data_IF_060068278960
#
_entry.id   IF_060068278960
#
_cell.length_a   1.000
_cell.length_b   1.000
_cell.length_c   1.000
_cell.angle_alpha   90.00
_cell.angle_beta   90.00
_cell.angle_gamma   90.00
#
_symmetry.space_group_name_H-M   'P 1'
#
loop_
_entity.id
_entity.type
_entity.pdbx_description
1 polymer ?
#
# COMPACT_ATOMS: atom_id res chain seq x y z
N UNK A 1 -24.13 12.30 25.05
CA UNK A 1 -22.68 11.33 24.17
C UNK A 1 -22.48 9.90 25.35
N UNK A 2 -22.66 8.78 25.30
CA UNK A 2 -22.51 7.67 26.01
C UNK A 2 -21.12 7.37 25.61
N UNK A 3 -20.05 7.59 26.31
CA UNK A 3 -18.75 6.84 26.03
C UNK A 3 -18.60 6.09 26.05
N UNK A 4 -18.40 4.89 25.26
CA UNK A 4 -18.11 3.30 25.87
C UNK A 4 -16.61 3.35 26.09
N UNK A 5 -16.20 2.93 26.93
CA UNK A 5 -15.48 2.76 28.02
C UNK A 5 -14.72 1.33 26.90
N UNK A 6 -13.23 1.56 26.79
CA UNK A 6 -12.68 0.75 25.84
C UNK A 6 -12.36 -0.78 26.32
N UNK A 7 -12.57 -1.92 25.95
CA UNK A 7 -12.52 -3.15 26.16
C UNK A 7 -10.85 -2.85 27.38
N UNK A 8 -10.92 -3.56 28.47
CA UNK A 8 -10.60 -3.57 29.58
C UNK A 8 -9.00 -3.76 29.96
N UNK A 9 -8.73 -4.57 28.54
CA UNK A 9 -7.47 -4.80 28.22
C UNK A 9 -6.85 -3.59 27.52
N UNK A 10 -7.11 -2.66 26.78
CA UNK A 10 -6.72 -1.53 26.20
C UNK A 10 -5.60 -0.86 26.44
N UNK A 11 -4.56 -0.05 26.40
CA UNK A 11 -3.75 1.02 26.58
C UNK A 11 -4.77 1.79 26.31
N UNK A 12 -5.03 2.90 27.03
CA UNK A 12 -5.21 4.56 26.77
C UNK A 12 -3.89 5.24 26.30
N UNK A 13 -2.73 5.16 27.03
CA UNK A 13 -1.69 6.02 26.56
C UNK A 13 -1.12 5.20 25.52
N UNK A 14 -0.61 6.26 24.46
CA UNK A 14 0.19 5.51 23.48
C UNK A 14 1.71 5.20 23.75
N UNK A 15 2.57 4.27 23.32
CA UNK A 15 3.36 3.78 23.54
C UNK A 15 3.75 2.73 25.02
N UNK A 16 4.90 1.82 24.38
CA UNK A 16 4.64 0.75 25.42
C UNK A 16 6.65 0.49 26.14
N UNK A 17 7.83 1.10 25.45
CA UNK A 17 8.50 1.05 25.88
C UNK A 17 9.14 2.45 26.43
N UNK A 18 8.70 3.59 25.62
CA UNK A 18 8.58 5.11 26.14
C UNK A 18 7.77 5.67 27.22
N UNK A 19 8.60 6.05 28.91
CA UNK A 19 7.47 6.82 29.84
C UNK A 19 6.72 7.97 29.62
N UNK A 20 7.23 8.60 28.75
CA UNK A 20 6.58 9.62 28.23
C UNK A 20 5.25 9.28 27.64
N UNK A 21 5.45 8.29 26.56
CA UNK A 21 4.15 7.72 25.49
C UNK A 21 5.02 7.90 23.76
N UNK A 22 4.52 7.92 23.16
CA UNK A 22 4.52 7.98 21.96
C UNK A 22 3.32 9.03 21.21
N UNK A 23 4.29 9.60 20.19
CA UNK A 23 3.09 10.62 19.07
C UNK A 23 4.31 10.60 17.69
N UNK A 24 3.42 11.65 17.08
CA UNK A 24 3.91 11.44 15.83
C UNK A 24 5.43 11.66 15.80
N UNK A 25 5.85 12.95 16.21
CA UNK A 25 7.61 13.34 16.72
C UNK A 25 8.15 12.75 16.73
N UNK A 26 8.03 12.20 17.80
CA UNK A 26 9.02 10.77 18.61
C UNK A 26 8.74 9.80 18.12
N UNK A 27 7.78 9.47 17.18
CA UNK A 27 7.87 8.44 15.93
C UNK A 27 8.75 8.53 15.27
N UNK A 28 8.76 9.76 14.45
CA UNK A 28 9.45 10.09 13.07
C UNK A 28 10.90 10.11 13.74
N UNK A 29 11.11 10.69 14.54
CA UNK A 29 12.37 10.97 15.37
C UNK A 29 13.04 9.76 15.44
N UNK A 30 12.21 8.87 15.72
CA UNK A 30 12.98 7.28 15.77
C UNK A 30 12.83 6.57 14.81
N UNK A 31 12.59 6.73 14.07
CA UNK A 31 12.32 6.19 12.24
C UNK A 31 13.65 6.60 11.64
N UNK A 32 13.92 8.20 11.76
CA UNK A 32 14.75 8.78 11.51
C UNK A 32 16.39 8.41 11.66
N UNK A 33 16.06 8.44 12.90
CA UNK A 33 17.58 8.07 13.87
C UNK A 33 18.00 6.42 13.77
N UNK A 34 16.60 5.44 13.21
CA UNK A 34 17.37 4.35 13.23
C UNK A 34 17.66 4.44 11.29
N UNK A 35 17.42 4.93 10.00
CA UNK A 35 17.85 4.90 9.39
C UNK A 35 18.98 5.83 8.58
N UNK A 36 19.67 6.65 9.72
CA UNK A 36 20.45 7.55 9.86
C UNK A 36 21.87 6.56 9.62
N UNK A 37 22.02 5.22 10.39
CA UNK A 37 22.94 4.84 10.06
C UNK A 37 22.92 3.07 10.55
N UNK A 38 23.95 2.41 10.57
CA UNK A 38 24.08 0.87 10.68
C UNK A 38 24.29 0.43 12.20
N UNK A 39 24.70 1.25 12.73
CA UNK A 39 25.55 0.98 13.95
C UNK A 39 25.05 1.57 15.43
N UNK A 40 23.98 2.66 15.45
CA UNK A 40 23.85 3.26 16.44
C UNK A 40 22.73 2.34 16.99
N UNK A 41 23.42 2.50 18.79
CA UNK A 41 22.57 1.39 19.69
C UNK A 41 20.96 2.29 20.40
N UNK A 42 20.22 1.48 20.31
CA UNK A 42 18.86 1.15 20.64
C UNK A 42 18.78 2.11 21.73
N UNK A 43 18.09 3.57 21.15
CA UNK A 43 17.60 4.56 21.97
C UNK A 43 16.29 4.40 23.15
N UNK A 44 16.08 3.44 22.38
CA UNK A 44 14.33 3.10 23.48
C UNK A 44 14.87 2.13 24.61
N UNK A 45 14.41 2.03 25.63
CA UNK A 45 14.56 1.48 27.08
C UNK A 45 14.87 -0.23 26.81
N UNK A 46 15.69 -1.19 27.42
CA UNK A 46 16.26 -2.56 27.16
C UNK A 46 14.81 -3.51 27.29
N UNK A 47 13.38 -2.87 27.42
CA UNK A 47 12.67 -3.47 27.82
C UNK A 47 12.20 -4.49 27.08
N UNK A 48 11.73 -5.66 27.32
CA UNK A 48 10.93 -6.84 26.26
C UNK A 48 9.77 -6.77 26.18
N UNK A 49 9.22 -6.33 24.63
CA UNK A 49 8.28 -6.46 23.90
C UNK A 49 7.55 -7.51 24.27
N UNK A 50 8.02 -8.64 24.50
CA UNK A 50 7.83 -10.41 25.25
C UNK A 50 6.87 -10.30 26.80
N UNK A 51 7.39 -9.54 27.47
CA UNK A 51 7.00 -9.34 28.74
C UNK A 51 5.49 -9.52 29.24
N UNK A 52 4.79 -9.16 28.61
CA UNK A 52 3.05 -9.20 28.56
C UNK A 52 2.57 -10.00 27.67
N UNK A 53 3.49 -10.51 26.48
CA UNK A 53 2.82 -11.34 25.13
C UNK A 53 4.11 -12.32 25.32
N UNK A 54 4.16 -13.17 25.77
CA UNK A 54 5.06 -14.30 25.73
C UNK A 54 5.45 -14.68 24.28
N UNK A 55 4.05 -15.18 23.30
CA UNK A 55 3.69 -15.30 22.22
C UNK A 55 3.83 -14.39 21.11
N UNK A 56 3.83 -13.32 21.52
CA UNK A 56 3.66 -12.02 20.74
C UNK A 56 2.77 -12.27 19.50
N UNK A 57 1.52 -12.45 19.72
CA UNK A 57 0.18 -12.78 19.35
C UNK A 57 -0.79 -11.96 19.61
N UNK A 58 -1.01 -11.45 18.45
CA UNK A 58 -2.76 -10.15 18.55
C UNK A 58 -3.66 -10.59 19.77
N UNK A 59 -4.07 -9.62 20.71
CA UNK A 59 -5.41 -9.75 21.43
C UNK A 59 -4.82 -10.16 22.59
N UNK A 60 -3.84 -10.73 22.65
CA UNK A 60 -3.32 -12.13 23.90
C UNK A 60 -2.28 -11.00 25.39
N UNK A 61 -2.30 -10.15 24.77
CA UNK A 61 -0.95 -9.05 25.88
C UNK A 61 -0.68 -8.18 24.60
N UNK A 62 -0.17 -6.97 25.54
CA UNK A 62 0.49 -5.70 25.47
C UNK A 62 2.20 -5.99 24.71
N UNK A 63 2.25 -5.36 23.65
CA UNK A 63 1.55 -4.24 23.13
C UNK A 63 0.75 -4.56 21.97
N UNK A 64 0.08 -5.34 21.71
CA UNK A 64 -0.81 -5.71 20.87
C UNK A 64 -1.98 -6.36 20.77
N UNK A 65 -2.38 -4.91 21.96
CA UNK A 65 -4.31 -5.58 22.40
C UNK A 65 -5.14 -5.06 21.69
N UNK A 66 -4.80 -3.94 21.30
CA UNK A 66 -5.82 -3.31 19.85
C UNK A 66 -6.43 -3.82 18.33
N UNK A 67 -7.46 -5.18 18.50
CA UNK A 67 -7.74 -5.80 17.96
C UNK A 67 -9.17 -5.70 17.36
N UNK A 68 -9.80 -4.72 16.36
CA UNK A 68 -10.78 -4.61 15.93
C UNK A 68 -11.67 -6.00 15.23
N UNK A 69 -11.84 -6.62 16.33
CA UNK A 69 -12.93 -8.04 15.69
C UNK A 69 -14.38 -7.91 15.52
N UNK A 70 -15.05 -6.60 16.60
CA UNK A 70 -16.13 -6.48 16.65
C UNK A 70 -17.10 -5.01 16.40
N UNK A 71 -18.03 -5.19 15.86
CA UNK A 71 -18.43 -3.80 15.91
C UNK A 71 -18.66 -2.89 16.88
N UNK A 72 -18.16 -3.48 18.42
CA UNK A 72 -17.87 -3.14 19.54
C UNK A 72 -16.81 -2.61 19.51
N UNK A 73 -15.46 -3.48 19.56
CA UNK A 73 -14.46 -2.92 19.38
C UNK A 73 -13.87 -1.87 18.81
N UNK A 74 -14.73 -1.70 17.06
CA UNK A 74 -14.85 -0.80 16.68
C UNK A 74 -15.16 0.55 17.22
N UNK A 75 -16.78 0.81 17.32
CA UNK A 75 -17.22 1.63 18.24
C UNK A 75 -16.13 2.15 19.52
N UNK A 76 -15.80 1.72 20.05
CA UNK A 76 -15.00 1.42 21.72
C UNK A 76 -13.88 3.09 20.50
N UNK A 77 -13.06 2.03 19.90
CA UNK A 77 -12.17 2.68 19.34
C UNK A 77 -12.59 4.44 18.57
N UNK A 78 -13.51 4.50 17.97
CA UNK A 78 -13.97 5.68 17.57
C UNK A 78 -14.26 6.51 18.55
N UNK A 79 -14.87 5.98 19.74
CA UNK A 79 -15.37 7.09 20.99
C UNK A 79 -13.42 7.25 21.25
N UNK A 80 -12.53 6.82 20.99
CA UNK A 80 -11.32 7.32 21.53
C UNK A 80 -9.86 8.01 20.59
N UNK A 81 -10.47 9.06 20.47
CA UNK A 81 -9.14 9.47 18.95
C UNK A 81 -7.89 9.36 19.19
N UNK A 82 -7.58 9.27 21.03
CA UNK A 82 -6.12 9.02 21.15
C UNK A 82 -5.61 7.83 20.53
N UNK A 83 -6.33 6.57 20.72
CA UNK A 83 -5.97 5.66 20.46
C UNK A 83 -5.59 4.81 18.96
N UNK A 84 -5.90 6.00 17.83
CA UNK A 84 -5.64 5.75 16.78
C UNK A 84 -4.84 6.58 15.73
N UNK A 85 -4.63 8.28 16.26
CA UNK A 85 -3.29 9.04 15.79
C UNK A 85 -2.69 9.42 16.18
N UNK A 86 -2.04 8.82 17.01
CA UNK A 86 -0.65 7.95 17.01
C UNK A 86 -0.45 6.30 16.78
N UNK A 87 -0.99 5.85 15.96
CA UNK A 87 -0.90 4.65 15.70
C UNK A 87 -0.90 3.78 14.31
N UNK A 88 -0.22 2.81 14.16
CA UNK A 88 -0.66 2.07 12.40
C UNK A 88 -1.58 1.53 12.49
N UNK A 89 -2.59 1.68 11.46
CA UNK A 89 -3.72 1.00 11.23
C UNK A 89 -3.15 -0.63 10.62
N UNK A 90 -3.46 -1.24 10.90
CA UNK A 90 -2.93 -2.68 10.26
C UNK A 90 -4.28 -3.16 9.81
N UNK A 91 -4.33 -3.56 8.36
CA UNK A 91 -5.67 -4.62 8.01
C UNK A 91 -4.92 -5.85 7.27
N UNK A 92 -5.75 -6.84 7.71
CA UNK A 92 -5.15 -8.16 7.40
C UNK A 92 -6.80 -8.75 6.16
N UNK A 93 -6.34 -8.95 4.79
CA UNK A 93 -7.28 -9.10 3.58
C UNK A 93 -7.43 -10.70 4.22
N UNK A 94 -6.61 -11.39 5.09
CA UNK A 94 -6.53 -12.79 4.87
C UNK A 94 -5.39 -13.26 6.51
N UNK A 95 -6.03 -14.57 6.82
CA UNK A 95 -5.28 -14.86 7.72
C UNK A 95 -3.72 -15.02 8.33
N UNK A 96 -3.17 -14.98 6.85
CA UNK A 96 -1.69 -15.45 7.00
C UNK A 96 -1.34 -15.30 5.42
N UNK A 97 0.20 -15.05 4.88
CA UNK A 97 0.82 -14.47 3.61
C UNK A 97 1.24 -16.27 3.36
N UNK A 98 1.31 -17.34 3.62
CA UNK A 98 0.96 -18.37 3.47
C UNK A 98 2.05 -19.04 4.77
N UNK A 99 2.77 -20.24 3.93
CA UNK A 99 3.23 -20.87 4.86
C UNK A 99 4.71 -21.36 4.26
N UNK A 100 5.60 -21.02 5.19
CA UNK A 100 6.96 -20.86 5.18
C UNK A 100 7.87 -22.49 5.09
N UNK A 101 8.78 -22.51 4.70
CA UNK A 101 9.48 -23.76 4.37
C UNK A 101 9.64 -24.56 5.76
N UNK A 102 9.34 -24.15 6.47
CA UNK A 102 9.15 -25.18 7.87
C UNK A 102 7.85 -25.83 8.41
N UNK A 103 6.79 -25.08 7.18
CA UNK A 103 4.76 -25.42 6.90
C UNK A 103 4.31 -24.41 8.57
N UNK A 104 5.41 -23.25 8.69
CA UNK A 104 4.42 -22.41 9.15
C UNK A 104 3.99 -21.65 9.12
N UNK A 105 2.57 -20.75 8.82
CA UNK A 105 2.01 -20.37 8.59
C UNK A 105 2.26 -19.17 9.28
N UNK A 106 2.78 -17.87 8.55
CA UNK A 106 3.46 -16.73 8.37
C UNK A 106 2.11 -15.85 8.89
N UNK A 107 2.02 -15.07 10.02
CA UNK A 107 0.67 -13.66 10.00
C UNK A 107 1.57 -12.09 9.93
N UNK A 108 2.11 -11.89 8.97
CA UNK A 108 2.79 -10.91 8.80
C UNK A 108 2.71 -10.04 9.29
N UNK A 109 1.54 -9.31 9.43
CA UNK A 109 1.01 -8.33 10.43
C UNK A 109 1.32 -8.24 11.86
N UNK A 110 2.09 -8.95 12.40
CA UNK A 110 2.49 -9.21 13.52
C UNK A 110 3.92 -8.93 13.64
N UNK A 111 4.82 -8.92 12.62
CA UNK A 111 5.96 -8.20 11.90
C UNK A 111 6.09 -7.30 12.31
N UNK A 112 5.06 -6.45 11.30
CA UNK A 112 4.72 -5.28 11.32
C UNK A 112 4.84 -4.43 12.72
N UNK A 113 4.04 -4.90 13.06
CA UNK A 113 3.82 -4.24 14.64
C UNK A 113 4.90 -4.77 15.44
N UNK A 114 5.42 -5.37 15.44
CA UNK A 114 7.05 -5.51 16.14
C UNK A 114 7.75 -4.77 15.72
N UNK A 115 7.72 -4.45 14.37
CA UNK A 115 8.75 -3.75 13.76
C UNK A 115 8.54 -2.63 14.47
N UNK A 116 7.32 -1.51 14.39
CA UNK A 116 6.98 -0.86 14.28
C UNK A 116 7.33 -0.41 16.38
N UNK A 117 6.79 -1.06 16.87
CA UNK A 117 7.06 -0.74 18.47
C UNK A 117 8.39 -0.82 18.60
N UNK A 118 9.45 -1.92 18.12
CA UNK A 118 10.19 -2.04 18.31
C UNK A 118 11.39 -1.12 17.94
N UNK A 119 11.03 -0.22 17.05
CA UNK A 119 12.21 0.71 16.20
C UNK A 119 11.55 2.13 16.66
N UNK A 120 9.89 1.87 16.97
CA UNK A 120 9.90 3.71 16.77
C UNK A 120 8.80 3.79 18.36
N UNK A 121 8.71 3.02 19.17
CA UNK A 121 7.68 2.74 19.81
C UNK A 121 6.47 3.32 19.74
N UNK A 122 5.81 3.06 18.39
CA UNK A 122 4.92 3.02 17.75
C UNK A 122 3.61 2.20 17.58
N UNK A 123 2.79 2.50 18.56
CA UNK A 123 1.26 1.64 19.08
C UNK A 123 0.90 1.32 17.40
N UNK A 124 0.26 -0.26 17.41
CA UNK A 124 -0.50 -0.68 16.38
C UNK A 124 -1.92 -0.99 16.45
N UNK A 125 -2.72 -0.77 15.29
CA UNK A 125 -4.18 -0.95 15.86
C UNK A 125 -4.51 -2.24 14.66
N UNK A 126 -4.96 -3.36 15.01
CA UNK A 126 -4.93 -4.38 13.69
C UNK A 126 -6.25 -4.76 13.39
N UNK A 127 -7.20 -4.71 11.90
CA UNK A 127 -8.03 -4.79 11.96
C UNK A 127 -8.61 -6.56 10.81
N UNK A 128 -8.70 -7.57 10.93
CA UNK A 128 -8.49 -8.34 10.87
C UNK A 128 -9.90 -8.73 9.86
N UNK A 129 -9.55 -8.42 8.79
CA UNK A 129 -11.17 -7.99 8.11
C UNK A 129 -11.45 -9.43 7.70
N UNK A 130 -10.57 -10.65 7.29
CA UNK A 130 -11.04 -11.66 6.94
C UNK A 130 -11.50 -12.16 8.00
N UNK A 131 -11.35 -12.25 9.14
CA UNK A 131 -12.65 -12.68 10.30
C UNK A 131 -13.69 -11.79 10.85
N UNK A 132 -13.50 -10.27 10.87
CA UNK A 132 -14.75 -9.50 11.30
C UNK A 132 -15.50 -9.05 10.14
N UNK A 133 -15.14 -9.22 8.76
CA UNK A 133 -15.96 -8.87 7.96
C UNK A 133 -15.82 -7.61 7.90
N UNK A 134 -16.47 -6.89 6.49
CA UNK A 134 -16.27 -5.92 6.46
C UNK A 134 -17.39 -4.69 6.92
N UNK A 135 -15.96 -3.83 7.50
CA UNK A 135 -16.72 -2.70 8.28
C UNK A 135 -17.64 -1.41 6.69
N UNK A 136 -18.40 -0.75 7.91
CA UNK A 136 -18.66 0.70 7.24
C UNK A 136 -17.58 1.21 7.07
N UNK A 137 -17.67 1.87 6.04
CA UNK A 137 -16.49 2.95 4.77
C UNK A 137 -16.41 3.90 5.32
N UNK A 138 -17.37 4.39 5.08
CA UNK A 138 -17.72 5.97 5.53
C UNK A 138 -17.33 6.15 7.11
N UNK A 139 -17.53 5.03 8.22
CA UNK A 139 -17.08 5.41 9.38
C UNK A 139 -15.59 4.72 9.75
N UNK A 140 -14.97 4.11 8.79
CA UNK A 140 -13.10 3.49 8.89
C UNK A 140 -12.32 4.21 8.16
N UNK A 141 -12.79 4.72 7.18
CA UNK A 141 -11.59 5.48 6.04
C UNK A 141 -11.29 7.10 7.09
N UNK A 142 -12.57 7.95 7.64
CA UNK A 142 -11.76 8.83 9.00
C UNK A 142 -11.00 8.36 10.35
N UNK A 143 -11.19 6.68 10.09
CA UNK A 143 -10.26 6.54 11.81
C UNK A 143 -8.87 5.64 11.13
N UNK A 144 -8.78 5.40 10.12
CA UNK A 144 -7.48 4.69 10.07
C UNK A 144 -6.64 5.30 9.13
N UNK A 145 -7.35 6.70 8.23
CA UNK A 145 -6.73 7.85 7.43
C UNK A 145 -6.35 9.06 8.56
N UNK A 146 -6.50 8.86 9.45
CA UNK A 146 -6.43 9.81 10.77
C UNK A 146 -5.05 9.31 11.81
N UNK A 147 -4.54 7.91 11.83
CA UNK A 147 -3.47 7.68 12.02
C UNK A 147 -2.16 8.06 11.44
N UNK A 148 -1.31 6.93 11.74
CA UNK A 148 0.18 7.66 11.28
C UNK A 148 0.37 7.14 9.91
N UNK A 149 -0.25 5.53 10.16
CA UNK A 149 0.08 5.30 8.47
C UNK A 149 -1.00 3.98 8.37
N UNK A 150 -1.44 3.60 6.72
CA UNK A 150 -2.38 2.59 6.51
C UNK A 150 -1.48 1.39 6.00
N UNK A 151 -1.54 0.02 6.72
CA UNK A 151 -0.83 -1.31 6.40
C UNK A 151 -1.63 -1.65 5.92
N UNK A 152 -1.72 -2.40 4.17
CA UNK A 152 -2.97 -3.42 3.90
C UNK A 152 -1.53 -4.64 3.60
N UNK A 153 -2.09 -5.93 4.61
CA UNK A 153 -1.00 -7.08 4.46
C UNK A 153 -1.24 -7.84 3.28
N UNK A 154 -0.23 -8.80 3.34
CA UNK A 154 -0.50 -9.54 1.97
C UNK A 154 -1.44 -10.83 2.39
N UNK A 155 -1.71 -11.62 1.68
CA UNK A 155 -2.29 -12.82 1.70
C UNK A 155 -1.84 -14.26 0.62
N UNK A 156 -2.46 -15.49 1.18
CA UNK A 156 -2.18 -16.61 0.48
C UNK A 156 -3.40 -16.42 -0.67
N UNK A 157 -4.46 -15.92 -0.39
CA UNK A 157 -5.85 -15.35 -1.84
C UNK A 157 -5.39 -14.91 -2.93
N UNK A 158 -5.77 -14.69 -4.02
CA UNK A 158 -5.40 -14.86 -5.23
C UNK A 158 -6.10 -13.20 -5.97
N UNK A 159 -5.88 -11.98 -6.07
CA UNK A 159 -7.12 -11.28 -6.67
C UNK A 159 -7.66 -11.47 -8.36
N UNK A 160 -7.15 -12.28 -8.81
CA UNK A 160 -7.11 -12.76 -10.19
C UNK A 160 -8.48 -13.76 -10.12
N UNK A 161 -8.65 -14.42 -8.95
CA UNK A 161 -9.65 -15.66 -9.02
C UNK A 161 -10.47 -15.21 -7.55
N UNK A 162 -11.39 -14.47 -7.27
CA UNK A 162 -12.39 -14.16 -6.27
C UNK A 162 -12.91 -15.00 -5.58
N UNK A 163 -13.33 -16.54 -5.89
CA UNK A 163 -13.44 -17.91 -5.42
C UNK A 163 -12.35 -18.05 -4.18
N UNK A 164 -11.16 -17.44 -4.28
CA UNK A 164 -10.24 -18.03 -3.39
C UNK A 164 -10.31 -17.56 -1.89
N UNK A 165 -10.95 -16.11 -2.25
CA UNK A 165 -11.56 -15.71 -1.00
C UNK A 165 -12.63 -16.42 0.15
N UNK A 166 -12.88 -17.64 -0.44
CA UNK A 166 -13.59 -18.54 0.04
C UNK A 166 -13.34 -18.89 1.45
N UNK A 167 -14.44 -18.56 2.54
CA UNK A 167 -13.96 -19.07 3.86
C UNK A 167 -14.21 -17.83 4.72
N UNK A 168 -13.46 -16.64 4.26
CA UNK A 168 -13.39 -15.62 5.05
C UNK A 168 -14.84 -14.65 5.13
N UNK A 169 -14.83 -13.70 6.23
CA UNK A 169 -15.83 -13.11 6.69
C UNK A 169 -16.16 -11.92 5.25
N UNK A 170 -15.25 -11.41 4.45
CA UNK A 170 -14.86 -10.59 3.70
C UNK A 170 -14.88 -11.21 2.18
N UNK A 171 -15.34 -10.69 1.29
CA UNK A 171 -15.31 -10.92 -0.17
C UNK A 171 -14.03 -10.20 -0.69
N UNK A 172 -13.66 -10.53 -1.96
CA UNK A 172 -12.70 -10.03 -2.89
C UNK A 172 -13.22 -8.67 -2.99
N UNK A 173 -14.55 -8.38 -3.41
CA UNK A 173 -15.06 -7.09 -3.86
C UNK A 173 -15.10 -6.16 -2.67
N UNK A 174 -15.21 -6.57 -1.70
CA UNK A 174 -15.44 -5.69 -0.10
C UNK A 174 -13.88 -5.29 -0.21
N UNK A 175 -12.81 -5.60 -0.19
CA UNK A 175 -11.09 -5.74 -0.32
C UNK A 175 -11.22 -4.39 -0.95
N UNK A 176 -11.53 -4.62 -2.50
CA UNK A 176 -11.65 -3.90 -3.18
C UNK A 176 -11.56 -2.64 -3.53
N UNK A 177 -13.09 -2.52 -2.88
CA UNK A 177 -14.03 -1.68 -2.58
C UNK A 177 -13.06 -0.53 -1.40
N UNK A 178 -12.25 -0.82 -0.43
CA UNK A 178 -11.68 -0.46 0.42
C UNK A 178 -10.21 -0.55 -0.21
N UNK A 179 -9.28 -0.63 -0.73
CA UNK A 179 -8.79 -0.32 -1.22
C UNK A 179 -8.79 1.05 -2.26
N UNK A 180 -9.78 1.04 -2.89
CA UNK A 180 -10.49 2.06 -3.49
C UNK A 180 -10.92 3.20 -2.48
N UNK A 181 -11.00 3.18 -1.64
CA UNK A 181 -11.45 4.00 -0.54
C UNK A 181 -9.99 4.69 -0.07
N UNK A 182 -9.50 3.54 0.42
CA UNK A 182 -7.84 3.59 0.93
C UNK A 182 -7.22 4.70 0.18
N UNK A 183 -7.23 4.45 -1.52
CA UNK A 183 -6.57 5.32 -2.43
C UNK A 183 -7.40 6.95 -2.78
N UNK A 184 -8.25 7.02 -2.58
CA UNK A 184 -8.49 8.25 -2.61
C UNK A 184 -8.99 8.90 -1.24
N UNK A 185 -8.43 8.55 0.33
CA UNK A 185 -8.69 9.24 1.00
C UNK A 185 -7.45 10.19 1.25
N UNK A 186 -6.36 10.19 0.47
CA UNK A 186 -4.82 10.67 0.81
C UNK A 186 -5.30 12.27 0.43
N UNK A 187 -4.68 13.05 1.64
CA UNK A 187 -5.04 14.27 2.17
C UNK A 187 -4.09 14.79 2.79
N UNK A 188 -3.95 16.29 2.60
CA UNK A 188 -2.63 16.94 3.41
C UNK A 188 -2.39 16.88 5.08
N UNK A 189 -3.40 15.99 5.63
CA UNK A 189 -3.97 15.79 7.23
C UNK A 189 -3.81 13.87 7.10
N UNK A 190 -3.89 13.10 6.31
CA UNK A 190 -4.51 12.01 6.06
C UNK A 190 -2.85 11.55 6.09
N UNK A 191 -3.17 9.59 6.64
CA UNK A 191 -2.29 8.84 6.76
C UNK A 191 -1.53 8.16 5.41
N UNK A 192 -0.27 8.31 4.74
CA UNK A 192 -0.25 7.34 3.69
C UNK A 192 -0.29 5.58 4.22
N UNK A 193 -0.53 5.19 3.09
CA UNK A 193 -0.64 3.69 2.20
C UNK A 193 0.61 2.71 2.41
N UNK A 194 0.80 2.08 2.96
CA UNK A 194 1.38 1.12 2.41
C UNK A 194 0.86 -0.65 2.51
N UNK A 195 1.26 -0.81 0.75
CA UNK A 195 0.46 -2.01 0.77
C UNK A 195 1.23 -3.02 0.32
N UNK A 196 1.08 -4.08 1.09
CA UNK A 196 1.97 -5.46 0.61
C UNK A 196 1.55 -6.74 0.13
N UNK A 197 2.49 -7.00 -0.81
CA UNK A 197 2.08 -8.20 -1.77
C UNK A 197 0.36 -8.91 -1.88
N UNK A 198 -0.44 -9.16 -1.16
CA UNK A 198 -2.31 -9.15 -1.71
C UNK A 198 -2.32 -7.62 -1.64
N UNK A 199 -1.75 -6.91 -0.67
CA UNK A 199 -2.02 -5.28 -0.56
C UNK A 199 -1.85 -4.94 -2.11
N UNK A 200 -0.56 -5.28 -2.64
CA UNK A 200 -0.06 -4.63 -3.48
C UNK A 200 -0.99 -5.04 -5.25
N UNK A 201 -1.63 -6.37 -4.68
CA UNK A 201 -2.16 -6.86 -6.49
C UNK A 201 -3.67 -6.26 -5.80
N UNK A 202 -4.06 -5.73 -5.28
CA UNK A 202 -5.75 -5.44 -4.50
C UNK A 202 -5.41 -3.34 -4.73
N UNK A 203 -4.14 -3.29 -4.58
CA UNK A 203 -3.77 -1.85 -5.40
C UNK A 203 -3.89 -1.31 -6.68
N UNK A 204 -3.31 -3.01 -7.26
CA UNK A 204 -3.48 -2.48 -8.82
C UNK A 204 -4.42 -2.42 -9.09
N UNK A 205 -5.36 -3.78 -8.59
CA UNK A 205 -6.92 -3.52 -9.49
C UNK A 205 -7.41 -2.23 -9.08
N UNK A 206 -7.25 -1.63 -7.67
CA UNK A 206 -8.19 -0.37 -7.55
C UNK A 206 -8.36 0.86 -8.66
N UNK A 207 -6.54 1.18 -9.01
CA UNK A 207 -6.33 1.72 -9.83
C UNK A 207 -6.88 1.48 -10.91
N UNK A 208 -7.00 0.24 -11.74
CA UNK A 208 -7.38 0.49 -12.88
C UNK A 208 -9.16 0.27 -12.81
N UNK A 209 -10.29 -0.12 -11.16
CA UNK A 209 -11.03 -0.03 -11.16
C UNK A 209 -11.69 1.58 -11.34
N UNK A 210 -10.89 2.17 -10.39
CA UNK A 210 -11.27 3.50 -10.52
C UNK A 210 -10.70 4.52 -11.97
N UNK A 211 -10.15 4.18 -12.37
CA UNK A 211 -9.86 4.82 -14.07
C UNK A 211 -11.37 4.49 -14.87
N UNK A 212 -11.65 3.10 -14.81
CA UNK A 212 -12.59 2.58 -15.74
C UNK A 212 -14.04 3.08 -14.99
N UNK A 213 -14.10 3.57 -13.63
CA UNK A 213 -14.98 4.18 -12.98
C UNK A 213 -15.14 5.73 -13.64
N UNK A 214 -13.88 6.52 -13.56
CA UNK A 214 -13.66 7.71 -14.02
C UNK A 214 -14.24 7.22 -15.70
N UNK A 215 -13.64 6.41 -16.53
CA UNK A 215 -14.45 7.20 -18.10
C UNK A 215 -15.68 6.93 -17.99
N UNK A 216 -16.04 6.11 -17.31
CA UNK A 216 -17.50 5.70 -17.54
C UNK A 216 -18.50 6.71 -16.83
N UNK A 217 -18.47 7.42 -15.59
CA UNK A 217 -18.46 8.61 -15.19
C UNK A 217 -19.03 10.29 -16.44
N UNK A 218 -17.54 10.09 -16.24
CA UNK A 218 -17.01 11.11 -17.48
C UNK A 218 -18.23 11.20 -18.79
N UNK A 219 -17.86 9.83 -19.37
CA UNK A 219 -18.61 9.75 -20.60
C UNK A 219 -20.04 9.60 -20.51
N UNK A 220 -20.69 9.10 -19.38
CA UNK A 220 -22.27 8.99 -19.21
C UNK A 220 -22.89 10.43 -19.17
N UNK A 221 -21.92 11.61 -18.51
CA UNK A 221 -22.32 12.48 -18.41
C UNK A 221 -23.15 13.81 -19.11
N UNK A 222 -24.18 14.45 -19.46
CA UNK A 222 -24.57 14.91 -20.58
C UNK A 222 -24.23 16.82 -20.66
N UNK A 223 -24.01 17.07 -18.85
CA UNK A 223 -24.17 18.00 -18.31
C UNK A 223 -23.35 18.23 -17.25
N UNK A 224 -22.54 19.45 -17.08
CA UNK A 224 -21.70 19.49 -16.20
C UNK A 224 -21.86 21.00 -15.37
N UNK A 225 -22.19 20.76 -14.15
CA UNK A 225 -22.71 22.06 -13.80
C UNK A 225 -21.91 22.76 -13.16
N UNK A 226 -22.58 24.17 -13.59
CA UNK A 226 -21.39 25.76 -13.40
C UNK A 226 -20.49 25.69 -14.87
N UNK A 227 -20.51 24.36 -15.82
CA UNK A 227 -19.83 24.48 -16.76
C UNK A 227 -20.50 25.12 -18.26
N UNK A 228 -21.00 26.35 -18.12
CA UNK A 228 -21.71 27.20 -19.17
C UNK A 228 -21.43 26.74 -20.49
N UNK A 229 -20.31 26.47 -20.82
CA UNK A 229 -19.66 26.66 -22.28
C UNK A 229 -19.72 24.79 -22.65
N UNK A 230 -19.98 24.30 -21.58
CA UNK A 230 -19.55 22.56 -21.89
C UNK A 230 -18.00 22.29 -22.43
N UNK A 231 -17.36 23.35 -22.15
CA UNK A 231 -15.39 23.09 -22.53
C UNK A 231 -14.97 22.25 -21.39
N UNK A 232 -15.18 22.45 -20.18
CA UNK A 232 -14.68 21.24 -18.89
C UNK A 232 -14.82 19.88 -19.67
N UNK A 233 -16.49 19.26 -19.46
CA UNK A 233 -16.99 18.11 -19.78
C UNK A 233 -16.27 18.10 -20.97
N UNK A 234 -16.09 18.61 -22.08
CA UNK A 234 -15.36 18.04 -23.09
C UNK A 234 -14.35 17.48 -23.47
N UNK A 235 -13.63 19.00 -22.72
CA UNK A 235 -12.12 18.11 -21.92
C UNK A 235 -11.83 16.90 -21.72
N UNK A 236 -12.54 16.81 -20.54
CA UNK A 236 -12.65 15.45 -19.40
C UNK A 236 -12.82 14.31 -21.16
N UNK A 237 -14.46 14.58 -21.36
CA UNK A 237 -15.01 13.68 -22.45
C UNK A 237 -13.93 13.00 -23.45
N UNK A 238 -13.08 13.48 -23.77
CA UNK A 238 -11.98 13.48 -25.14
C UNK A 238 -11.26 12.77 -24.82
N UNK A 239 -10.06 12.90 -23.39
CA UNK A 239 -9.19 12.34 -22.61
C UNK A 239 -9.92 11.18 -22.44
N UNK A 240 -11.25 10.69 -21.25
CA UNK A 240 -11.76 9.42 -21.20
C UNK A 240 -12.08 8.76 -22.58
N UNK A 241 -12.48 9.38 -23.55
CA UNK A 241 -12.12 8.68 -24.99
C UNK A 241 -11.05 7.89 -25.45
N UNK A 242 -10.28 8.65 -25.17
CA UNK A 242 -8.59 8.24 -24.98
C UNK A 242 -8.07 6.92 -24.36
N UNK A 243 -8.64 7.45 -22.78
CA UNK A 243 -8.07 6.35 -21.77
C UNK A 243 -8.75 5.27 -22.18
N UNK A 244 -10.07 5.52 -22.63
CA UNK A 244 -11.03 4.12 -23.05
C UNK A 244 -10.32 3.17 -24.75
N UNK A 245 -10.16 3.71 -25.02
CA UNK A 245 -9.65 2.99 -26.64
C UNK A 245 -8.04 2.36 -26.27
N UNK A 246 -7.05 2.97 -25.30
CA UNK A 246 -5.97 2.31 -25.01
C UNK A 246 -6.29 0.93 -24.10
N UNK A 247 -7.19 1.37 -22.83
CA UNK A 247 -7.43 0.43 -22.30
C UNK A 247 -8.69 -0.81 -22.92
N UNK A 248 -8.77 -0.60 -23.49
CA UNK A 248 -9.54 -1.83 -24.78
C UNK A 248 -8.92 -1.96 -25.75
N UNK A 249 -7.57 -1.99 -26.34
CA UNK A 249 -6.64 -2.39 -27.04
C UNK A 249 -5.31 -3.15 -26.24
N UNK A 250 -4.84 -2.37 -25.32
CA UNK A 250 -3.74 -2.88 -24.80
C UNK A 250 -3.85 -4.18 -23.57
N UNK A 251 -2.87 -4.78 -24.29
CA UNK A 251 -2.25 -6.69 -23.96
C UNK A 251 -1.79 -6.21 -23.33
N UNK A 252 -1.54 -7.19 -21.86
CA UNK A 252 -0.85 -8.06 -21.17
C UNK A 252 -0.20 -9.18 -21.95
N UNK A 253 1.63 -9.37 -21.84
CA UNK A 253 2.13 -10.37 -22.48
C UNK A 253 3.24 -11.13 -21.59
N UNK A 254 3.18 -12.26 -21.39
CA UNK A 254 4.17 -12.75 -20.43
C UNK A 254 5.18 -12.86 -21.13
N UNK A 255 6.76 -12.98 -20.41
CA UNK A 255 7.85 -13.07 -21.20
C UNK A 255 8.16 -14.49 -22.16
N UNK A 256 7.33 -15.46 -21.78
CA UNK A 256 7.05 -16.64 -22.41
C UNK A 256 6.57 -16.42 -23.92
N UNK A 257 5.94 -15.17 -23.70
CA UNK A 257 5.04 -14.63 -25.07
C UNK A 257 3.85 -14.99 -25.09
N UNK A 258 3.13 -15.41 -24.15
CA UNK A 258 2.02 -15.74 -23.80
C UNK A 258 0.58 -14.61 -23.55
N UNK A 259 -0.01 -14.41 -24.08
CA UNK A 259 -1.28 -13.26 -23.87
C UNK A 259 -2.07 -13.85 -22.66
N UNK A 260 -1.87 -13.03 -21.84
CA UNK A 260 -2.40 -13.31 -20.46
C UNK A 260 -4.07 -12.38 -20.30
N UNK A 261 -4.57 -11.09 -20.50
CA UNK A 261 -5.10 -10.11 -21.10
C UNK A 261 -5.23 -9.96 -22.77
N UNK A 262 -6.41 -9.75 -23.23
CA UNK A 262 -6.42 -8.87 -24.41
C UNK A 262 -6.92 -7.13 -23.88
N UNK A 263 -7.74 -6.95 -22.99
CA UNK A 263 -7.93 -5.20 -22.80
C UNK A 263 -7.97 -5.88 -20.98
N UNK A 264 -8.62 -4.07 -20.49
CA UNK A 264 -8.60 -3.86 -19.23
C UNK A 264 -9.73 -4.54 -18.51
N UNK A 265 -10.48 -4.69 -18.94
CA UNK A 265 -11.92 -5.34 -18.73
C UNK A 265 -11.55 -7.25 -18.07
N UNK A 266 -10.11 -7.41 -18.84
CA UNK A 266 -10.34 -8.89 -18.13
C UNK A 266 -9.59 -9.17 -16.51
N UNK A 267 -9.70 -10.16 -16.29
CA UNK A 267 -9.99 -9.99 -14.96
C UNK A 267 -8.08 -10.52 -14.26
N UNK A 268 -7.21 -10.86 -15.15
CA UNK A 268 -5.90 -10.76 -15.76
C UNK A 268 -5.35 -9.53 -15.80
N UNK A 269 -5.76 -8.59 -15.85
CA UNK A 269 -5.08 -7.33 -16.69
C UNK A 269 -3.97 -6.64 -15.60
N UNK A 270 -4.90 -6.32 -14.58
CA UNK A 270 -3.75 -6.20 -13.23
C UNK A 270 -3.19 -7.00 -12.70
N UNK A 271 -3.68 -8.17 -12.47
CA UNK A 271 -2.48 -9.20 -12.01
C UNK A 271 -2.64 -10.39 -12.50
N UNK A 272 -1.53 -11.15 -12.27
CA UNK A 272 -1.85 -12.30 -13.32
C UNK A 272 -1.03 -13.39 -12.60
N UNK A 273 -0.57 -14.32 -12.81
CA UNK A 273 -0.12 -15.66 -12.57
C UNK A 273 1.45 -15.70 -13.21
N UNK A 274 2.45 -15.02 -12.06
CA UNK A 274 4.05 -15.47 -12.76
C UNK A 274 4.18 -16.29 -13.14
N UNK A 275 5.22 -16.52 -14.42
CA UNK A 275 6.44 -17.19 -14.96
C UNK A 275 6.60 -18.13 -13.70
N UNK A 276 7.44 -18.01 -12.40
CA UNK A 276 7.82 -18.75 -11.82
C UNK A 276 7.22 -18.20 -10.07
N UNK A 277 7.26 -19.04 -8.86
CA UNK A 277 7.06 -18.50 -8.31
C UNK A 277 8.30 -18.00 -7.10
N UNK A 278 8.25 -17.32 -6.93
CA UNK A 278 9.07 -16.23 -5.73
C UNK A 278 8.83 -17.08 -4.85
N UNK A 279 9.71 -17.19 -4.05
CA UNK A 279 9.80 -17.58 -2.38
C UNK A 279 11.50 -17.43 -1.75
N UNK A 280 11.46 -16.81 -0.70
CA UNK A 280 13.05 -16.35 -0.06
C UNK A 280 13.42 -14.94 -0.57
N UNK A 281 14.49 -15.05 -0.51
CA UNK A 281 15.34 -13.79 -0.90
C UNK A 281 15.34 -13.86 -2.49
N UNK A 282 15.27 -12.45 -2.44
CA UNK A 282 15.73 -11.92 -4.02
C UNK A 282 16.09 -10.63 -3.79
N UNK A 283 17.03 -10.04 -5.12
CA UNK A 283 17.32 -9.05 -5.08
C UNK A 283 16.53 -7.83 -5.63
N UNK A 284 16.55 -6.33 -5.27
CA UNK A 284 15.52 -5.88 -5.54
C UNK A 284 16.82 -4.47 -6.85
N UNK A 285 16.15 -4.82 -7.99
CA UNK A 285 16.62 -3.70 -8.67
C UNK A 285 16.06 -2.27 -9.17
N UNK A 286 16.93 -1.55 -9.75
CA UNK A 286 16.16 -0.46 -10.40
C UNK A 286 15.46 -0.62 -11.35
N UNK A 287 14.06 -0.15 -11.54
CA UNK A 287 12.76 -0.52 -12.86
C UNK A 287 13.41 0.22 -13.98
N UNK A 288 13.15 -0.51 -15.08
CA UNK A 288 13.76 -0.20 -16.13
C UNK A 288 12.78 -0.39 -17.25
N UNK A 289 12.63 1.20 -18.06
CA UNK A 289 11.07 0.98 -18.68
C UNK A 289 11.44 0.23 -19.97
N UNK A 290 10.30 -0.46 -20.43
CA UNK A 290 10.02 -1.43 -21.37
C UNK A 290 10.59 -0.66 -23.13
N UNK A 291 11.33 -1.43 -23.86
CA UNK A 291 11.48 -0.66 -25.44
C UNK A 291 9.62 -0.88 -25.94
N UNK A 292 9.42 0.25 -26.45
CA UNK A 292 8.41 0.74 -27.35
C UNK A 292 8.07 -0.32 -28.57
N UNK A 293 9.58 -1.03 -28.82
CA UNK A 293 9.34 -1.77 -30.23
C UNK A 293 9.27 -2.69 -30.14
N UNK A 294 9.24 -3.25 -28.62
CA UNK A 294 9.41 -4.99 -28.80
C UNK A 294 8.03 -5.16 -27.44
N UNK A 295 7.92 -4.48 -26.64
CA UNK A 295 7.16 -4.53 -25.44
C UNK A 295 5.72 -4.71 -26.15
N UNK A 296 5.43 -4.12 -27.21
CA UNK A 296 3.72 -4.03 -27.56
C UNK A 296 3.43 -2.63 -26.70
N UNK A 297 3.69 -1.75 -26.01
CA UNK A 297 2.96 -1.16 -24.63
C UNK A 297 3.53 0.29 -25.61
N UNK A 298 2.12 1.35 -26.01
CA UNK A 298 2.11 2.54 -26.64
C UNK A 298 3.48 3.33 -25.81
N UNK A 299 4.37 3.94 -26.95
CA UNK A 299 5.20 4.83 -26.87
C UNK A 299 4.71 6.10 -25.88
N UNK A 300 3.64 6.63 -25.94
CA UNK A 300 2.79 7.47 -25.10
C UNK A 300 2.60 7.28 -23.31
N UNK A 301 2.43 5.63 -23.44
CA UNK A 301 2.33 5.26 -21.99
C UNK A 301 3.52 4.64 -21.16
N UNK A 302 4.98 4.68 -21.82
CA UNK A 302 6.22 4.46 -21.45
C UNK A 302 6.30 5.77 -20.96
N UNK A 303 6.38 6.40 -22.36
CA UNK A 303 6.91 7.91 -21.83
C UNK A 303 6.38 8.48 -20.86
N UNK A 304 5.35 8.40 -20.41
CA UNK A 304 4.71 8.82 -19.10
C UNK A 304 4.81 8.57 -17.87
N UNK A 305 5.48 7.12 -17.56
CA UNK A 305 6.38 7.10 -16.60
C UNK A 305 7.85 7.27 -16.57
N UNK A 306 8.31 8.06 -17.41
CA UNK A 306 9.85 8.50 -17.83
C UNK A 306 9.44 9.53 -17.15
N UNK A 307 8.62 10.44 -17.59
CA UNK A 307 8.18 11.56 -17.42
C UNK A 307 7.91 11.61 -15.21
N UNK A 308 6.89 11.14 -15.14
CA UNK A 308 6.75 10.73 -13.77
C UNK A 308 8.10 10.57 -12.96
N UNK A 309 8.64 9.50 -13.26
CA UNK A 309 10.17 9.10 -12.74
C UNK A 309 11.46 10.34 -12.77
N UNK A 310 11.58 11.44 -13.66
CA UNK A 310 11.78 12.53 -13.66
C UNK A 310 11.32 13.23 -12.53
N UNK A 311 9.91 13.75 -12.56
CA UNK A 311 9.64 14.93 -11.76
C UNK A 311 9.85 14.59 -10.47
N UNK A 312 9.88 13.20 -9.89
CA UNK A 312 9.41 12.51 -8.46
C UNK A 312 10.48 11.81 -7.81
N UNK A 313 11.55 12.55 -6.78
CA UNK A 313 12.85 11.85 -6.37
C UNK A 313 11.96 10.50 -5.83
N UNK A 314 12.50 8.98 -6.46
CA UNK A 314 12.31 8.03 -5.90
C UNK A 314 12.88 7.78 -4.91
N UNK A 315 11.80 7.27 -3.30
CA UNK A 315 12.27 6.69 -2.33
C UNK A 315 13.19 5.25 -2.39
N UNK A 316 12.42 4.60 -3.03
CA UNK A 316 13.27 3.07 -3.15
C UNK A 316 13.93 3.22 -4.47
N UNK A 317 14.48 3.97 -5.24
CA UNK A 317 15.54 3.99 -6.10
C UNK A 317 16.44 4.76 -5.23
N UNK A 318 16.29 5.92 -4.61
CA UNK A 318 17.12 6.37 -3.48
C UNK A 318 18.14 5.34 -2.39
N UNK A 319 16.84 4.44 -2.04
CA UNK A 319 17.29 2.74 -0.99
C UNK A 319 18.18 1.67 -2.45
N UNK A 320 17.99 1.60 -3.21
CA UNK A 320 18.88 0.87 -3.99
C UNK A 320 20.22 1.10 -4.45
N UNK A 321 20.31 2.48 -4.53
CA UNK A 321 21.19 3.53 -5.43
C UNK A 321 22.48 3.95 -4.07
N UNK A 322 21.96 3.57 -2.86
CA UNK A 322 22.55 3.90 -1.53
C UNK A 322 23.23 2.20 -0.56
N UNK A 323 22.31 1.00 -1.22
CA UNK A 323 22.62 0.11 -0.86
C UNK A 323 23.16 -0.92 -1.16
N UNK A 324 23.12 -0.82 -2.75
CA UNK A 324 23.87 -1.76 -3.44
C UNK A 324 23.65 -2.94 -3.94
N UNK A 325 22.84 -3.93 -2.79
CA UNK A 325 22.35 -5.12 -3.14
C UNK A 325 21.68 -4.75 -1.88
N UNK A 326 20.50 -4.39 -2.34
CA UNK A 326 19.08 -4.54 -1.50
C UNK A 326 18.69 -5.88 -1.54
N UNK A 327 18.58 -7.10 -0.21
CA UNK A 327 18.06 -8.69 -0.40
C UNK A 327 16.26 -8.11 0.31
N UNK A 328 15.55 -8.99 -0.35
CA UNK A 328 14.08 -9.27 0.37
C UNK A 328 13.69 -10.38 0.42
N UNK A 329 12.43 -10.62 1.61
CA UNK A 329 11.52 -11.75 1.12
C UNK A 329 10.49 -11.91 0.52
N UNK A 330 10.96 -12.55 -0.50
CA UNK A 330 9.47 -13.24 -1.24
C UNK A 330 8.65 -14.23 -0.72
N UNK A 331 7.11 -13.93 -1.15
CA UNK A 331 6.06 -15.01 -0.67
C UNK A 331 5.08 -15.13 -1.72
N UNK A 332 5.10 -15.16 -2.79
CA UNK A 332 3.99 -15.17 -3.99
C UNK A 332 4.53 -15.71 -5.48
N UNK A 333 3.25 -15.82 -5.80
CA UNK A 333 3.64 -17.04 -7.44
C UNK A 333 2.10 -15.88 -8.49
N UNK A 334 1.48 -14.78 -7.64
CA UNK A 334 0.95 -13.99 -8.55
C UNK A 334 1.85 -12.66 -8.66
N UNK A 335 1.99 -11.91 -9.98
CA UNK A 335 2.47 -10.39 -10.38
C UNK A 335 1.30 -9.86 -10.71
N UNK A 336 1.33 -8.13 -10.24
CA UNK A 336 0.92 -7.24 -11.06
C UNK A 336 1.57 -6.77 -12.54
N UNK A 337 0.77 -6.92 -13.16
CA UNK A 337 1.19 -6.59 -14.34
C UNK A 337 1.93 -5.12 -14.57
N UNK A 338 3.11 -4.93 -15.46
CA UNK A 338 4.00 -3.80 -15.63
C UNK A 338 3.07 -2.86 -16.31
N UNK A 339 2.54 -3.12 -17.56
CA UNK A 339 1.32 -3.05 -18.87
C UNK A 339 0.64 -2.24 -18.01
N UNK A 340 0.02 -2.57 -16.73
CA UNK A 340 -1.39 -1.86 -16.23
C UNK A 340 -0.83 -0.91 -15.41
N UNK A 341 0.12 -0.92 -14.75
CA UNK A 341 0.52 0.38 -13.75
C UNK A 341 1.15 0.87 -14.57
N UNK A 342 1.77 0.99 -16.05
CA UNK A 342 2.50 2.00 -16.95
C UNK A 342 1.15 2.69 -18.00
N UNK A 343 0.16 1.69 -18.22
CA UNK A 343 -1.60 2.47 -18.50
C UNK A 343 -1.95 3.28 -17.22
N UNK A 344 -1.64 3.28 -15.87
CA UNK A 344 -2.48 3.58 -14.81
C UNK A 344 -1.60 4.96 -14.60
N UNK A 345 -0.22 5.19 -15.07
CA UNK A 345 0.24 6.11 -14.32
C UNK A 345 -0.40 6.99 -15.26
N UNK A 346 0.05 7.21 -16.61
CA UNK A 346 -0.63 7.51 -18.07
C UNK A 346 -1.99 7.98 -18.11
N UNK A 347 -2.86 7.59 -17.72
CA UNK A 347 -4.31 7.50 -17.65
C UNK A 347 -4.41 8.29 -16.43
N UNK A 348 -3.79 8.44 -15.41
CA UNK A 348 -3.96 9.43 -13.95
C UNK A 348 -3.46 11.05 -14.17
N UNK A 349 -2.23 10.82 -15.17
CA UNK A 349 -2.01 12.07 -15.55
C UNK A 349 -2.58 12.92 -16.48
N UNK A 350 -3.58 12.35 -17.62
CA UNK A 350 -4.17 12.52 -18.25
C UNK A 350 -5.54 13.51 -17.71
N UNK A 351 -6.06 12.43 -16.77
CA UNK A 351 -7.06 12.62 -16.01
C UNK A 351 -6.95 14.46 -15.46
N UNK A 352 -5.76 14.19 -14.52
CA UNK A 352 -5.27 15.32 -13.78
C UNK A 352 -4.73 16.49 -14.40
N UNK A 353 -4.47 17.08 -15.49
CA UNK A 353 -3.64 17.71 -16.49
C UNK A 353 -5.22 18.26 -17.28
N UNK A 354 -6.27 17.62 -17.64
CA UNK A 354 -7.55 17.43 -17.90
C UNK A 354 -8.48 18.47 -16.92
N UNK A 355 -8.24 18.09 -15.83
CA UNK A 355 -8.81 18.41 -14.17
C UNK A 355 -8.02 20.22 -14.05
N UNK A 356 -6.77 20.03 -14.22
CA UNK A 356 -6.63 21.82 -13.71
C UNK A 356 -6.93 23.29 -14.08
N UNK A 357 -7.02 23.11 -15.56
CA UNK A 357 -8.01 24.86 -16.00
C UNK A 357 -9.42 24.54 -15.71
N UNK A 358 -10.19 23.86 -14.98
CA UNK A 358 -11.71 23.87 -14.44
C UNK A 358 -11.71 23.12 -13.39
N UNK A 359 -10.74 22.76 -12.56
CA UNK A 359 -11.37 21.92 -11.31
C UNK A 359 -12.15 22.54 -10.10
N UNK A 360 -12.25 23.60 -10.31
CA UNK A 360 -13.20 24.81 -9.34
C UNK A 360 -14.40 24.84 -9.95
N UNK A 361 -14.81 24.15 -11.59
CA UNK A 361 -16.10 23.69 -11.72
C UNK A 361 -16.27 22.30 -11.30
N UNK A 362 -15.45 21.36 -11.34
CA UNK A 362 -15.87 19.70 -11.12
C UNK A 362 -15.57 19.91 -9.29
N UNK A 363 -15.16 20.49 -8.61
CA UNK A 363 -15.35 20.34 -7.33
C UNK A 363 -16.42 20.91 -6.66
N UNK A 364 -17.62 21.43 -7.40
CA UNK A 364 -18.64 21.61 -6.94
C UNK A 364 -19.40 20.97 -7.72
N UNK A 365 -19.35 19.49 -8.53
CA UNK A 365 -20.24 18.92 -9.03
C UNK A 365 -20.29 17.37 -8.49
N UNK A 366 -20.51 16.68 -9.14
CA UNK A 366 -21.28 15.09 -9.06
C UNK A 366 -19.68 13.94 -9.10
N UNK A 367 -18.81 14.75 -10.45
CA UNK A 367 -17.30 14.83 -10.43
C UNK A 367 -16.05 15.04 -9.60
N UNK A 368 -16.34 15.44 -8.36
CA UNK A 368 -15.73 15.96 -7.67
C UNK A 368 -14.65 15.17 -6.82
N UNK A 369 -15.29 14.23 -6.42
CA UNK A 369 -14.33 12.84 -6.23
C UNK A 369 -12.83 12.85 -7.38
N UNK A 370 -13.42 12.92 -8.31
CA UNK A 370 -12.05 12.95 -9.30
C UNK A 370 -10.94 14.22 -9.15
N UNK A 371 -11.06 14.71 -8.25
CA UNK A 371 -9.31 15.80 -7.62
C UNK A 371 -8.89 14.84 -6.81
N UNK A 372 -9.71 13.68 -5.98
CA UNK A 372 -9.51 12.58 -4.73
C UNK A 372 -8.33 11.34 -5.31
N UNK A 373 -8.42 11.49 -6.99
CA UNK A 373 -7.85 10.40 -7.52
C UNK A 373 -5.96 10.84 -7.45
N UNK A 374 -4.81 9.49 -7.22
CA UNK A 374 -3.42 9.56 -8.03
C UNK A 374 -3.64 10.74 -9.00
N UNK A 375 -2.23 11.56 -8.73
CA UNK A 375 -2.20 12.09 -10.13
C UNK A 375 -1.09 11.09 -10.70
N UNK A 376 0.05 10.39 -10.41
CA UNK A 376 0.77 9.24 -10.93
C UNK A 376 0.77 7.98 -10.32
N UNK A 377 1.19 7.05 -11.19
CA UNK A 377 1.54 6.36 -10.46
C UNK A 377 2.98 5.78 -11.35
N UNK A 378 3.97 5.37 -10.61
CA UNK A 378 5.37 5.35 -10.59
C UNK A 378 5.95 3.74 -10.34
N UNK A 379 6.17 2.72 -11.18
CA UNK A 379 7.26 1.16 -10.87
C UNK A 379 8.44 1.77 -10.24
N UNK A 380 9.04 1.57 -9.29
CA UNK A 380 10.34 1.81 -8.94
C UNK A 380 11.51 0.94 -8.67
N UNK A 381 10.35 -0.54 -8.51
CA UNK A 381 11.25 -1.45 -8.46
C UNK A 381 10.96 -2.83 -9.18
N UNK A 382 11.80 -3.38 -9.63
CA UNK A 382 11.84 -4.86 -10.30
C UNK A 382 12.91 -6.06 -9.14
N UNK A 383 12.52 -6.90 -9.58
CA UNK A 383 12.98 -8.62 -8.88
C UNK A 383 13.59 -9.11 -9.33
N UNK A 384 15.04 -9.35 -9.19
CA UNK A 384 16.04 -10.05 -10.17
C UNK A 384 16.62 -11.81 -9.27
N UNK A 385 16.96 -12.85 -10.31
CA UNK A 385 17.45 -14.08 -9.79
C UNK A 385 19.11 -13.70 -9.55
N UNK A 386 19.72 -14.75 -8.84
CA UNK A 386 21.17 -15.01 -8.58
C UNK A 386 22.33 -14.34 -10.16
N UNK A 387 21.06 -14.74 -11.39
CA UNK A 387 22.33 -14.83 -12.69
C UNK A 387 21.68 -13.38 -13.32
N UNK A 388 21.18 -12.28 -12.23
CA UNK A 388 20.79 -11.08 -12.90
C UNK A 388 19.54 -11.16 -14.05
N UNK A 389 18.45 -11.83 -14.13
CA UNK A 389 17.48 -11.98 -14.69
C UNK A 389 16.36 -11.67 -13.77
N UNK A 390 15.61 -10.44 -14.35
CA UNK A 390 14.63 -10.01 -13.76
C UNK A 390 13.20 -10.81 -13.52
N UNK A 391 12.61 -11.32 -12.37
CA UNK A 391 11.46 -12.24 -12.48
C UNK A 391 10.69 -11.63 -12.02
N UNK A 392 10.05 -10.41 -11.86
CA UNK A 392 8.99 -9.63 -11.49
C UNK A 392 9.34 -8.36 -11.52
N UNK A 393 9.10 -7.37 -13.15
CA UNK A 393 9.02 -6.17 -13.26
C UNK A 393 8.30 -5.06 -12.28
N UNK A 394 7.10 -5.35 -11.90
CA UNK A 394 6.93 -4.63 -10.92
C UNK A 394 6.48 -5.15 -9.80
N UNK A 395 7.68 -4.44 -8.66
CA UNK A 395 8.19 -5.48 -7.57
C UNK A 395 7.05 -4.46 -6.44
N UNK A 396 6.93 -3.10 -6.84
CA UNK A 396 6.97 -1.85 -6.00
C UNK A 396 6.19 -0.58 -6.80
N UNK A 397 5.61 0.24 -6.33
CA UNK A 397 5.50 1.54 -6.39
C UNK A 397 5.41 2.32 -5.85
N UNK A 398 5.50 3.33 -6.09
CA UNK A 398 4.73 4.66 -5.60
C UNK A 398 3.50 5.29 -6.44
N UNK A 399 2.63 5.93 -5.24
CA UNK A 399 1.49 6.71 -5.69
C UNK A 399 1.28 7.72 -5.12
N UNK A 400 1.86 8.94 -6.91
CA UNK A 400 1.67 10.20 -6.26
C UNK A 400 0.64 11.24 -6.29
N UNK A 401 0.09 11.57 -5.32
CA UNK A 401 -0.85 12.85 -5.09
C UNK A 401 -0.81 14.32 -4.44
N UNK A 402 -0.58 14.93 -6.05
CA UNK A 402 -0.57 16.50 -5.91
C UNK A 402 -1.46 17.30 -5.47
N UNK A 403 -1.51 18.19 -4.55
CA UNK A 403 -2.44 19.29 -4.42
C UNK A 403 -2.53 20.39 -5.15
N UNK A 404 -3.66 20.30 -5.98
CA UNK A 404 -4.25 21.51 -7.05
C UNK A 404 -3.30 23.01 -6.74
N UNK A 405 -3.83 23.48 -5.31
CA UNK A 405 -2.82 24.98 -5.24
C UNK A 405 -1.50 25.12 -4.59
N UNK A 406 -1.11 24.28 -3.45
CA UNK A 406 -0.19 24.12 -2.54
C UNK A 406 1.15 23.63 -3.72
N UNK A 407 0.90 22.87 -4.73
CA UNK A 407 1.74 21.87 -5.27
C UNK A 407 2.53 20.74 -4.05
N UNK A 408 2.12 20.70 -2.95
CA UNK A 408 2.58 19.50 -2.13
C UNK A 408 2.49 18.04 -2.68
N UNK A 409 3.41 17.33 -2.76
CA UNK A 409 3.28 15.87 -3.71
C UNK A 409 3.00 15.31 -2.06
N UNK A 410 2.52 14.62 -2.21
CA UNK A 410 2.13 13.21 -1.22
C UNK A 410 2.01 11.87 -1.74
N UNK A 411 2.67 10.67 -0.90
CA UNK A 411 2.42 9.30 -1.23
C UNK A 411 2.00 8.22 -0.15
N UNK A 412 2.19 7.59 -0.96
CA UNK A 412 1.94 6.36 -0.34
C UNK A 412 2.10 5.34 -1.20
N UNK A 413 2.59 4.01 -1.02
CA UNK A 413 3.94 2.87 -1.36
C UNK A 413 3.11 1.23 -1.41
N UNK A 414 3.46 0.52 -2.57
CA UNK A 414 3.06 -0.71 -3.15
C UNK A 414 4.48 -1.43 -3.07
N UNK A 415 4.39 -2.78 -2.32
CA UNK A 415 5.43 -3.65 -2.46
C UNK A 415 4.80 -5.00 -2.49
N UNK A 416 5.38 -5.80 -3.85
CA UNK A 416 5.22 -6.99 -4.21
C UNK A 416 5.79 -8.38 -2.94
N UNK A 417 6.98 -7.80 -2.41
CA UNK A 417 7.62 -8.49 -1.34
C UNK A 417 6.82 -8.40 0.22
N UNK A 418 7.72 -8.33 1.11
CA UNK A 418 7.70 -8.57 2.48
C UNK A 418 8.82 -7.69 3.22
N UNK A 419 8.74 -6.17 2.81
CA UNK A 419 9.74 -5.50 3.95
C UNK A 419 9.77 -5.75 5.35
N UNK A 420 8.80 -6.47 5.97
CA UNK A 420 8.51 -6.51 7.49
C UNK A 420 8.83 -8.34 8.25
N UNK A 421 9.14 -9.18 6.84
CA UNK A 421 9.95 -10.35 7.33
C UNK A 421 10.94 -10.29 7.18
N UNK A 422 11.80 -11.14 8.08
CA UNK A 422 13.51 -11.20 7.88
C UNK A 422 13.33 -12.34 6.46
N UNK A 423 14.85 -13.02 6.45
CA UNK A 423 15.20 -14.23 5.37
C UNK A 423 15.34 -15.36 6.17
N UNK A 424 14.65 -15.59 7.60
CA UNK A 424 13.68 -16.72 7.53
C UNK A 424 12.22 -16.95 7.58
N UNK A 425 11.35 -16.20 6.87
CA UNK A 425 10.24 -15.91 6.85
C UNK A 425 9.01 -16.32 7.79
N UNK A 426 9.84 -15.93 9.29
CA UNK A 426 9.02 -16.48 10.56
C UNK A 426 8.23 -15.06 10.64
N UNK A 427 6.94 -15.46 11.64
CA UNK A 427 6.27 -14.48 12.73
C UNK A 427 7.59 -14.44 13.98
N UNK A 428 7.43 -13.19 14.44
CA UNK A 428 8.36 -13.10 15.48
C UNK A 428 8.11 -14.34 16.37
N UNK A 429 7.24 -14.25 17.09
CA UNK A 429 6.42 -15.68 17.85
C UNK A 429 6.95 -16.96 17.59
N UNK A 430 7.38 -16.97 16.93
CA UNK A 430 7.71 -18.50 16.51
C UNK A 430 9.67 -18.48 16.64
N UNK A 431 9.99 -17.80 16.53
CA UNK A 431 11.49 -17.52 16.35
C UNK A 431 12.54 -17.01 17.70
N UNK A 432 13.64 -16.28 17.63
CA UNK A 432 14.10 -15.77 18.60
C UNK A 432 13.69 -14.40 18.27
N UNK A 433 13.07 -13.59 18.83
CA UNK A 433 12.92 -11.82 18.51
C UNK A 433 13.71 -11.14 18.11
N UNK A 434 13.78 -10.45 17.32
CA UNK A 434 15.32 -9.90 16.37
C UNK A 434 15.53 -8.62 17.61
N UNK A 435 17.15 -8.61 17.50
CA UNK A 435 17.49 -7.68 18.35
C UNK A 435 17.58 -6.38 17.25
N UNK A 436 17.66 -5.10 18.63
CA UNK A 436 17.63 -3.83 17.46
C UNK A 436 18.79 -3.74 16.41
N UNK A 437 19.79 -4.26 17.00
CA UNK A 437 20.78 -4.52 16.17
C UNK A 437 21.06 -5.20 15.05
N UNK A 438 20.37 -6.70 15.12
CA UNK A 438 19.60 -7.43 14.04
C UNK A 438 19.09 -6.65 12.92
N UNK A 439 17.63 -5.60 13.73
CA UNK A 439 16.74 -5.19 12.31
C UNK A 439 17.95 -4.06 11.43
N UNK A 440 18.29 -3.51 12.47
CA UNK A 440 19.57 -2.22 11.97
C UNK A 440 20.45 -3.28 10.21
N UNK A 441 20.50 -3.96 10.46
CA UNK A 441 21.39 -4.95 9.42
C UNK A 441 20.25 -5.18 8.21
N UNK A 442 19.24 -5.75 8.51
CA UNK A 442 18.12 -6.05 7.57
C UNK A 442 18.20 -4.97 7.03
N UNK A 443 17.86 -5.07 5.19
CA UNK A 443 17.76 -4.54 4.22
C UNK A 443 16.19 -4.24 3.92
N UNK A 444 15.35 -5.08 4.38
CA UNK A 444 14.18 -5.21 4.65
C UNK A 444 13.63 -4.23 5.22
N UNK A 445 13.35 -4.68 6.65
CA UNK A 445 12.95 -3.80 7.82
C UNK A 445 13.73 -2.17 7.65
N UNK A 446 14.96 -1.87 7.22
CA UNK A 446 15.27 -0.68 6.54
C UNK A 446 14.16 0.02 5.64
N UNK A 447 13.87 -0.85 4.37
CA UNK A 447 13.26 -0.48 3.45
C UNK A 447 11.93 -0.17 4.05
N UNK A 448 11.12 -0.83 5.10
CA UNK A 448 10.42 -0.79 5.70
C UNK A 448 10.02 0.94 6.52
N UNK A 449 11.10 0.84 7.41
CA UNK A 449 10.98 1.91 8.36
C UNK A 449 11.46 3.51 7.10
N UNK A 450 12.19 3.08 6.18
CA UNK A 450 12.45 4.30 4.90
C UNK A 450 10.89 4.63 4.46
N UNK A 451 10.05 3.67 4.00
CA UNK A 451 8.36 3.76 3.64
C UNK A 451 8.00 4.35 4.67
N UNK A 452 7.59 4.05 5.80
CA UNK A 452 6.83 4.61 6.85
C UNK A 452 7.17 6.29 7.49
N UNK A 453 9.03 6.79 7.18
CA UNK A 453 9.65 7.57 7.53
C UNK A 453 9.16 8.57 6.04
N UNK A 454 9.30 8.25 5.07
CA UNK A 454 8.61 9.08 3.77
C UNK A 454 7.51 9.39 3.67
N UNK A 455 6.69 8.57 3.87
CA UNK A 455 4.96 8.56 3.95
C UNK A 455 4.67 9.09 4.80
N UNK A 456 5.25 9.70 6.03
CA UNK A 456 4.49 10.09 7.20
C UNK A 456 5.26 11.64 7.03
N UNK A 457 6.42 12.00 6.53
CA UNK A 457 6.96 13.24 6.36
C UNK A 457 6.24 14.37 5.25
N UNK A 458 5.41 13.97 4.22
CA UNK A 458 4.83 14.60 3.09
C UNK A 458 3.64 13.96 3.59
#
# INVERSE_FOLDING_TARGET
>A
MITQSPPSNWRLKPGYLSYSGSQFESVHILLGRFLADRHSSNPLSTGSLLSDNPSCEWGKGQPFEKVIDSPEAFAALIANPQLFRHAIAIIEPWKHVGCNPLGEEVRASVNVAYLAQKVADCDSILFPYWASGPLDLERLIPVISSGLAIVVEGGDPSVRNPSTFAGASCSHQDLLRLSEQILLSRTPASAPAIFICLGHQLAAQAHISLIRRAVREVLALDVLEGDGNGKALRALQLVCQEIQAVGQSLVVKKRDGRVVADNWEHQEFAVAHNEAKEIGDRQLRQYESPDHETSGVPEAVIVAHEITADEHEGVIDTSIAYEHELNIAMFHSDEVNEEAILFANWAYRLIHDALIPSRHIVANSALSWLIQLPDAVEILCSTADDDDQVLTECSGTCINYIDFESKTVRRSFTCQFHPELLADLRVVGLRQPPSYEELKQDDGVRLFARLLYAGMQE
#
